data_IF_363007897692
#
_entry.id   IF_363007897692
#
_cell.length_a   1.000
_cell.length_b   1.000
_cell.length_c   1.000
_cell.angle_alpha   90.00
_cell.angle_beta   90.00
_cell.angle_gamma   90.00
#
_symmetry.space_group_name_H-M   'P 1'
#
loop_
_entity.id
_entity.type
_entity.pdbx_description
1 polymer ?
#
# COMPACT_ATOMS: atom_id res chain seq x y z
N UNK A 1 12.99 -14.47 -3.76
CA UNK A 1 12.48 -13.24 -4.16
C UNK A 1 12.24 -12.77 -3.38
N UNK A 2 13.12 -11.86 -2.57
CA UNK A 2 12.58 -10.55 -1.70
C UNK A 2 12.19 -9.21 -1.60
N UNK A 3 11.25 -9.46 -2.71
CA UNK A 3 11.04 -8.41 -3.54
C UNK A 3 9.67 -7.76 -3.61
N UNK A 4 8.61 -8.66 -2.22
CA UNK A 4 7.73 -7.55 -1.93
C UNK A 4 7.93 -6.45 -0.82
N UNK A 5 8.72 -6.07 -0.53
CA UNK A 5 8.41 -5.42 1.04
C UNK A 5 8.77 -3.95 1.06
N UNK A 6 7.79 -3.51 -0.18
CA UNK A 6 7.47 -2.05 -0.28
C UNK A 6 6.05 -2.09 -0.51
N UNK A 7 5.57 -2.93 -1.32
CA UNK A 7 4.53 -2.63 -2.41
C UNK A 7 3.25 -2.57 -1.41
N UNK A 8 3.00 -2.22 -0.47
CA UNK A 8 1.59 -2.71 -0.14
C UNK A 8 1.36 -2.03 1.48
N UNK A 9 0.92 -0.62 1.34
CA UNK A 9 -0.03 0.08 1.91
C UNK A 9 -1.43 -0.08 1.26
N UNK A 10 -1.79 -0.44 0.44
CA UNK A 10 -2.78 -0.69 -0.48
C UNK A 10 -2.15 -1.37 -1.50
N UNK A 11 -3.89 -2.51 -1.05
CA UNK A 11 -4.32 -3.59 -1.74
C UNK A 11 -3.76 -4.96 -2.13
N UNK A 12 -4.70 -6.00 -1.68
CA UNK A 12 -4.73 -7.71 -1.88
C UNK A 12 -5.80 -8.06 -1.54
N UNK A 13 -5.98 -9.39 -2.11
CA UNK A 13 -7.17 -10.00 -1.84
C UNK A 13 -7.65 -11.79 -0.92
N UNK A 14 -8.88 -11.74 -0.45
CA UNK A 14 -9.22 -13.01 -0.31
C UNK A 14 -10.33 -13.33 -0.94
N UNK A 15 -10.29 -14.36 -2.19
CA UNK A 15 -11.55 -15.14 -3.01
C UNK A 15 -12.32 -15.57 -2.12
N UNK A 16 -13.70 -14.56 -1.89
CA UNK A 16 -14.65 -14.77 -1.34
C UNK A 16 -15.59 -13.74 -2.20
N UNK A 17 -17.01 -14.48 -1.62
CA UNK A 17 -18.27 -13.70 -2.17
C UNK A 17 -18.04 -11.99 -2.19
N UNK A 18 -17.69 -11.36 -2.79
CA UNK A 18 -17.82 -10.19 -2.52
C UNK A 18 -19.34 -9.28 -2.64
N UNK A 19 -19.86 -8.88 -1.34
CA UNK A 19 -20.30 -7.93 -0.60
C UNK A 19 -19.86 -6.30 -0.74
N UNK A 20 -20.95 -5.78 -2.00
CA UNK A 20 -20.43 -4.24 -1.80
C UNK A 20 -20.30 -3.85 -0.25
N UNK A 21 -19.18 -2.78 -0.12
CA UNK A 21 -18.96 -2.35 1.23
C UNK A 21 -19.58 -1.46 1.56
N UNK A 22 -20.50 -0.94 2.44
CA UNK A 22 -21.49 0.18 2.63
C UNK A 22 -20.54 0.75 3.64
N UNK A 23 -21.33 2.10 4.50
CA UNK A 23 -20.66 3.25 4.80
C UNK A 23 -18.90 3.46 4.89
N UNK A 24 -18.48 3.85 6.08
CA UNK A 24 -17.05 4.02 6.13
C UNK A 24 -15.99 3.54 4.83
N UNK A 25 -16.41 2.19 5.03
CA UNK A 25 -15.15 1.45 3.78
C UNK A 25 -15.66 1.29 2.76
N UNK A 26 -16.94 1.84 2.31
CA UNK A 26 -17.20 2.55 0.93
C UNK A 26 -16.89 3.29 0.30
N UNK A 27 -16.52 4.84 1.54
CA UNK A 27 -15.68 5.56 1.07
C UNK A 27 -14.07 5.53 0.94
N UNK A 28 -13.38 4.92 1.85
CA UNK A 28 -12.07 4.41 1.83
C UNK A 28 -11.94 3.54 0.52
N UNK A 29 -12.49 2.73 0.19
CA UNK A 29 -12.60 2.05 -1.11
C UNK A 29 -12.54 2.73 -2.45
N UNK A 30 -13.76 3.93 -2.38
CA UNK A 30 -13.65 5.56 -3.28
C UNK A 30 -11.97 6.22 -2.91
N UNK A 31 -11.91 6.37 -1.70
CA UNK A 31 -10.37 7.16 -1.60
C UNK A 31 -9.15 6.75 -1.94
N UNK A 32 -9.01 5.53 -1.88
CA UNK A 32 -8.33 5.16 -2.28
C UNK A 32 -7.84 4.43 -3.72
N UNK A 33 -9.08 4.45 -4.41
CA UNK A 33 -9.23 3.88 -5.97
C UNK A 33 -8.47 5.67 -6.47
N UNK A 34 -8.46 6.78 -5.75
CA UNK A 34 -8.04 8.17 -6.36
C UNK A 34 -6.49 8.01 -6.73
N UNK A 35 -5.57 6.88 -5.68
CA UNK A 35 -4.33 6.79 -5.48
C UNK A 35 -3.85 5.41 -6.45
N UNK A 36 -4.25 4.87 -6.45
CA UNK A 36 -4.04 3.22 -7.07
C UNK A 36 -4.61 3.09 -8.50
N UNK A 37 -4.12 2.40 -9.27
CA UNK A 37 -4.39 2.13 -10.72
C UNK A 37 -5.65 0.80 -11.10
N UNK A 38 -6.61 0.91 -11.98
CA UNK A 38 -7.16 -0.02 -11.99
C UNK A 38 -6.11 -1.41 -12.16
N UNK A 39 -4.74 -1.63 -11.81
CA UNK A 39 -4.11 -2.60 -11.59
C UNK A 39 -4.94 -3.65 -10.56
N UNK A 40 -5.37 -3.06 -9.77
CA UNK A 40 -5.77 -3.68 -8.77
C UNK A 40 -7.40 -3.93 -8.52
N UNK A 41 -8.06 -4.82 -8.17
CA UNK A 41 -9.45 -5.09 -8.69
C UNK A 41 -10.31 -4.12 -6.96
N UNK A 42 -11.40 -4.22 -7.30
CA UNK A 42 -11.83 -3.24 -6.04
C UNK A 42 -12.12 -3.95 -4.75
N UNK A 43 -12.15 -5.46 -4.89
CA UNK A 43 -12.52 -6.89 -4.07
C UNK A 43 -11.03 -7.01 -3.30
N UNK A 44 -9.76 -6.44 -4.06
CA UNK A 44 -8.44 -6.74 -3.48
C UNK A 44 -8.10 -5.26 -2.71
N UNK A 45 -8.88 -3.96 -2.99
CA UNK A 45 -8.40 -2.69 -2.50
C UNK A 45 -9.41 -2.95 -1.01
N UNK A 46 -10.42 -3.78 -0.99
CA UNK A 46 -11.68 -3.89 -0.01
C UNK A 46 -11.17 -4.47 1.23
N UNK A 47 -10.37 -5.35 0.85
CA UNK A 47 -9.49 -6.67 1.56
C UNK A 47 -8.45 -6.33 2.33
N UNK A 48 -7.61 -5.45 1.71
CA UNK A 48 -6.64 -4.67 2.27
C UNK A 48 -6.48 -3.57 3.40
N UNK A 49 -7.70 -2.69 2.94
CA UNK A 49 -8.78 -2.18 4.13
C UNK A 49 -9.41 -3.03 4.95
N UNK A 50 -9.47 -4.17 5.18
CA UNK A 50 -9.90 -4.95 6.15
C UNK A 50 -8.53 -5.49 7.10
N UNK A 51 -7.50 -5.75 6.39
CA UNK A 51 -6.46 -6.49 7.30
C UNK A 51 -5.75 -4.98 7.88
N UNK A 52 -5.95 -4.15 7.32
CA UNK A 52 -4.92 -2.94 7.94
C UNK A 52 -6.00 -2.43 8.82
N UNK A 53 -7.26 -2.61 8.54
CA UNK A 53 -8.04 -1.97 10.11
C UNK A 53 -8.35 -2.89 11.15
N UNK A 54 -8.36 -4.34 10.96
CA UNK A 54 -7.92 -5.43 12.03
C UNK A 54 -6.76 -5.30 12.41
N UNK A 55 -5.85 -5.11 11.48
CA UNK A 55 -4.31 -5.71 12.80
C UNK A 55 -3.84 -4.39 13.31
N UNK A 56 -4.46 -3.25 13.04
CA UNK A 56 -4.53 -1.63 13.78
C UNK A 56 -5.36 -1.98 15.08
N UNK A 57 -6.64 -2.49 14.73
CA UNK A 57 -7.42 -2.92 16.00
C UNK A 57 -6.60 -4.26 17.12
N UNK A 58 -6.06 -4.77 16.67
CA UNK A 58 -5.63 -6.05 17.33
C UNK A 58 -4.00 -5.64 17.72
N UNK A 59 -3.99 -4.42 17.47
CA UNK A 59 -2.76 -3.35 18.38
C UNK A 59 -1.24 -3.98 17.78
N UNK A 60 -1.50 -4.74 16.45
CA UNK A 60 -0.10 -5.32 15.76
C UNK A 60 0.32 -3.91 14.97
N UNK A 61 1.69 -3.87 15.25
CA UNK A 61 3.12 -2.37 14.78
C UNK A 61 2.38 -2.25 13.42
N UNK A 62 2.96 -1.36 12.72
CA UNK A 62 3.27 -0.94 11.35
C UNK A 62 4.13 -1.84 10.27
N UNK A 63 5.11 -2.71 11.11
CA UNK A 63 5.86 -3.36 10.07
C UNK A 63 5.18 -4.98 10.34
N UNK A 64 4.48 -5.50 10.89
CA UNK A 64 3.68 -6.27 11.02
C UNK A 64 2.47 -5.96 10.03
N UNK A 65 1.92 -5.04 10.09
CA UNK A 65 0.72 -5.13 9.25
C UNK A 65 1.35 -4.94 7.77
N UNK A 66 2.38 -4.31 8.04
CA UNK A 66 2.90 -4.46 6.52
C UNK A 66 3.42 -5.91 5.98
N UNK A 67 3.85 -6.37 6.79
CA UNK A 67 3.83 -7.72 6.26
C UNK A 67 2.78 -8.90 6.18
N UNK A 68 1.61 -8.65 6.91
CA UNK A 68 0.67 -9.13 6.54
C UNK A 68 -0.06 -8.88 5.37
N UNK A 69 0.14 -7.70 4.76
CA UNK A 69 -0.12 -7.06 3.77
C UNK A 69 0.53 -7.88 2.46
N UNK A 70 1.69 -7.80 2.69
CA UNK A 70 2.74 -8.82 1.40
C UNK A 70 2.70 -10.18 1.36
N UNK A 71 2.55 -10.64 2.32
CA UNK A 71 1.99 -11.83 2.49
C UNK A 71 0.49 -12.21 1.38
N UNK A 72 -0.28 -11.63 1.74
CA UNK A 72 -1.54 -11.73 1.04
C UNK A 72 -1.32 -11.09 0.00
N UNK A 73 -0.44 -9.96 -0.94
CA UNK A 73 -0.43 -9.56 -2.34
C UNK A 73 0.35 -10.83 -3.00
N UNK A 74 1.35 -11.87 -2.23
CA UNK A 74 1.55 -13.27 -2.47
C UNK A 74 0.39 -13.86 -3.21
N UNK A 75 -0.21 -14.42 -2.47
CA UNK A 75 -1.70 -14.98 -2.61
C UNK A 75 -2.61 -14.57 -3.33
N UNK A 76 -2.62 -13.49 -3.65
CA UNK A 76 -3.84 -12.45 -3.95
C UNK A 76 -3.70 -12.14 -5.72
N UNK A 77 -2.90 -12.01 -6.04
CA UNK A 77 -2.98 -11.33 -7.51
C UNK A 77 -2.58 -12.60 -8.72
N UNK A 78 -3.11 -11.96 -9.24
CA UNK A 78 -3.28 -12.88 -10.45
C UNK A 78 -2.13 -12.91 -11.34
N UNK A 79 -1.95 -14.18 -12.29
CA UNK A 79 -0.34 -14.63 -12.81
C UNK A 79 -0.31 -13.52 -13.69
N UNK A 80 -1.45 -12.74 -14.35
CA UNK A 80 -0.97 -11.57 -15.10
C UNK A 80 -0.73 -10.36 -14.21
N UNK A 81 -1.21 -10.20 -13.44
CA UNK A 81 -0.60 -8.63 -12.04
C UNK A 81 0.96 -9.24 -11.86
N UNK A 82 1.17 -10.57 -11.66
CA UNK A 82 2.96 -10.97 -10.64
C UNK A 82 3.77 -11.28 -12.23
N UNK A 83 3.19 -11.80 -13.37
CA UNK A 83 4.05 -11.30 -14.78
C UNK A 83 4.53 -9.55 -15.15
N UNK A 84 2.85 -8.67 -14.91
CA UNK A 84 3.43 -7.67 -14.83
C UNK A 84 4.77 -6.85 -14.06
N UNK A 85 4.26 -7.15 -12.65
CA UNK A 85 5.30 -7.09 -11.36
C UNK A 85 6.71 -7.49 -11.42
N UNK A 86 6.74 -8.57 -12.19
CA UNK A 86 7.98 -8.86 -11.93
C UNK A 86 8.71 -8.16 -12.98
N UNK A 87 8.08 -8.25 -14.62
CA UNK A 87 9.11 -7.19 -15.27
C UNK A 87 9.17 -6.09 -15.10
N UNK A 88 8.12 -5.23 -14.25
CA UNK A 88 8.38 -4.33 -13.85
C UNK A 88 9.56 -3.92 -12.92
N UNK A 89 9.95 -4.69 -12.04
CA UNK A 89 11.50 -4.88 -11.18
C UNK A 89 12.62 -5.43 -11.95
N UNK A 90 12.38 -6.19 -12.70
CA UNK A 90 13.62 -6.74 -13.54
C UNK A 90 14.09 -5.32 -14.60
N UNK A 91 12.70 -4.87 -15.01
CA UNK A 91 13.43 -3.35 -15.62
C UNK A 91 14.13 -2.03 -14.44
N UNK A 92 13.75 -2.37 -13.71
CA UNK A 92 13.99 -1.52 -12.75
C UNK A 92 15.46 -1.73 -12.31
N UNK A 93 15.99 -3.04 -12.12
CA UNK A 93 17.15 -3.99 -12.12
C UNK A 93 18.03 -3.27 -12.75
N UNK A 94 17.54 -3.52 -14.04
CA UNK A 94 18.45 -3.30 -15.00
C UNK A 94 18.69 -1.31 -15.03
N UNK A 95 17.52 -0.72 -14.54
CA UNK A 95 17.83 0.84 -14.61
C UNK A 95 18.72 1.24 -13.44
N UNK A 96 18.89 0.97 -12.12
CA UNK A 96 19.41 0.78 -11.34
C UNK A 96 20.54 -0.29 -10.65
N UNK A 97 20.61 -1.67 -11.37
CA UNK A 97 20.87 -2.75 -10.66
C UNK A 97 20.67 -3.22 -9.57
N UNK A 98 20.68 -4.46 -9.48
CA UNK A 98 19.93 -5.47 -8.54
C UNK A 98 20.12 -4.47 -7.12
N UNK A 99 21.05 -4.53 -6.81
CA UNK A 99 21.61 -3.94 -5.45
C UNK A 99 20.92 -2.37 -5.27
N UNK A 100 20.67 -1.50 -6.26
CA UNK A 100 20.14 -0.77 -6.10
C UNK A 100 18.40 -0.26 -6.40
N UNK A 101 17.76 -1.12 -7.18
CA UNK A 101 16.34 -1.50 -6.92
C UNK A 101 16.18 -2.04 -5.13
N UNK A 102 16.79 -3.26 -4.91
CA UNK A 102 16.50 -3.55 -3.62
C UNK A 102 16.97 -2.50 -2.72
N UNK A 103 17.63 -1.70 -2.55
CA UNK A 103 18.08 0.03 -1.69
C UNK A 103 16.87 0.53 -1.57
N UNK A 104 16.66 0.89 -2.89
CA UNK A 104 15.69 1.84 -3.44
C UNK A 104 14.25 1.59 -2.76
N UNK A 105 14.03 0.20 -2.63
CA UNK A 105 12.42 -0.26 -2.15
C UNK A 105 12.70 -0.67 -0.37
N UNK A 106 13.81 -0.71 -0.07
CA UNK A 106 13.61 -0.58 1.64
C UNK A 106 13.83 0.77 1.94
N UNK A 107 14.09 2.11 1.32
CA UNK A 107 14.42 3.40 2.18
C UNK A 107 12.69 3.73 1.85
N UNK A 108 11.89 3.35 0.42
CA UNK A 108 10.32 3.84 0.66
C UNK A 108 9.39 3.15 1.20
N UNK A 109 10.23 1.68 2.01
CA UNK A 109 9.27 1.47 2.55
C UNK A 109 9.49 1.54 4.06
N UNK A 110 10.51 2.26 4.66
CA UNK A 110 10.63 2.70 5.82
C UNK A 110 10.23 4.34 6.07
N UNK A 111 10.36 4.91 4.91
CA UNK A 111 9.69 6.39 5.09
C UNK A 111 7.96 5.81 4.84
N UNK A 112 7.11 5.24 4.31
CA UNK A 112 6.41 4.61 4.34
C UNK A 112 5.74 4.35 6.10
N UNK A 113 6.55 3.51 6.79
CA UNK A 113 6.27 3.36 7.62
C UNK A 113 6.42 4.37 8.95
N UNK A 114 7.16 4.78 8.64
CA UNK A 114 7.81 6.17 9.63
C UNK A 114 6.64 7.15 9.50
N UNK A 115 5.88 7.49 8.36
CA UNK A 115 4.32 8.39 7.82
C UNK A 115 3.62 8.10 8.42
N UNK A 116 3.28 6.50 8.31
CA UNK A 116 2.06 6.09 8.97
C UNK A 116 1.99 5.66 10.85
N UNK A 117 2.79 5.33 10.84
CA UNK A 117 3.15 5.38 12.72
C UNK A 117 2.20 5.88 13.59
N UNK A 118 1.97 7.28 12.87
CA UNK A 118 1.40 8.46 13.88
C UNK A 118 -0.62 8.33 13.49
N UNK A 119 -0.75 7.62 12.39
CA UNK A 119 -2.06 7.40 11.68
C UNK A 119 -2.25 6.14 12.59
N UNK A 120 -1.96 5.25 12.29
CA UNK A 120 -1.89 3.83 13.37
C UNK A 120 -2.06 4.15 14.32
N UNK A 121 -1.62 4.69 15.06
CA UNK A 121 -1.54 5.18 16.98
C UNK A 121 -3.02 6.04 16.96
N UNK A 122 -3.08 6.93 16.14
CA UNK A 122 -4.33 7.83 15.99
C UNK A 122 -5.50 6.76 16.17
N UNK A 123 -5.92 5.67 14.78
CA UNK A 123 -6.71 4.95 15.04
C UNK A 123 -6.87 4.24 15.80
N UNK A 124 -5.73 3.53 16.50
CA UNK A 124 -6.04 2.27 17.53
C UNK A 124 -6.22 3.28 18.59
N UNK A 125 -6.30 4.42 18.94
CA UNK A 125 -6.72 5.04 20.23
C UNK A 125 -8.30 5.81 20.33
N UNK A 126 -8.55 5.29 18.73
CA UNK A 126 -10.33 5.44 18.35
C UNK A 126 -11.30 4.39 18.04
N UNK A 127 -10.31 3.27 18.10
CA UNK A 127 -11.00 2.40 17.44
C UNK A 127 -11.42 1.11 17.77
N UNK A 128 -12.45 1.37 19.14
CA UNK A 128 -13.36 0.12 19.80
C UNK A 128 -13.55 -1.01 19.07
N UNK A 129 -14.08 -0.87 17.77
CA UNK A 129 -14.82 -1.31 16.93
C UNK A 129 -14.15 -1.78 15.67
N UNK A 130 -14.49 -2.95 14.33
CA UNK A 130 -13.90 -2.57 13.26
C UNK A 130 -14.28 -1.23 12.36
N UNK A 131 -15.54 -1.15 12.49
CA UNK A 131 -16.97 -0.26 11.99
C UNK A 131 -15.77 1.51 12.43
N UNK A 132 -15.73 1.77 13.78
CA UNK A 132 -15.18 2.43 14.34
C UNK A 132 -13.67 2.60 14.01
N UNK A 133 -12.99 1.43 13.40
CA UNK A 133 -11.81 1.76 12.81
C UNK A 133 -11.97 2.36 11.55
N UNK A 134 -13.04 1.95 10.43
CA UNK A 134 -12.90 2.57 9.08
C UNK A 134 -13.08 3.92 9.51
N UNK A 135 -14.04 4.40 10.26
CA UNK A 135 -14.50 5.94 10.88
C UNK A 135 -13.21 6.51 10.91
N UNK A 136 -11.64 6.09 11.67
CA UNK A 136 -11.19 6.95 11.74
C UNK A 136 -10.06 6.79 10.84
N UNK A 137 -10.10 5.64 10.19
CA UNK A 137 -9.15 5.51 9.13
C UNK A 137 -10.10 6.77 8.01
N UNK A 138 -10.95 7.12 8.20
CA UNK A 138 -11.55 8.15 6.71
C UNK A 138 -10.80 9.47 7.57
N UNK A 139 -11.39 9.47 8.42
CA UNK A 139 -10.72 10.71 9.16
C UNK A 139 -9.05 11.30 9.27
N UNK A 140 -8.35 9.98 9.17
CA UNK A 140 -6.84 10.05 8.70
C UNK A 140 -6.23 10.61 8.00
N UNK A 141 -6.95 9.47 6.57
CA UNK A 141 -6.20 8.70 5.75
C UNK A 141 -6.89 9.89 4.25
N UNK A 142 -6.21 11.07 4.35
CA UNK A 142 -7.01 12.45 4.08
C UNK A 142 -6.00 12.90 3.10
N UNK A 143 -6.41 13.70 2.13
CA UNK A 143 -5.38 13.66 0.84
C UNK A 143 -4.33 14.36 0.62
N UNK A 144 -4.41 15.86 1.53
CA UNK A 144 -3.53 16.27 2.48
C UNK A 144 -2.27 15.32 3.07
N UNK A 145 -2.78 14.20 3.79
CA UNK A 145 -1.69 12.84 4.29
C UNK A 145 -1.31 12.13 2.85
N UNK A 146 -2.07 11.82 2.54
CA UNK A 146 -1.61 11.10 1.09
C UNK A 146 -0.49 12.01 0.61
N UNK A 147 -0.83 13.14 0.20
CA UNK A 147 0.47 13.79 -0.56
C UNK A 147 1.83 14.24 0.31
N UNK A 148 1.65 14.54 1.57
CA UNK A 148 2.57 14.43 2.37
C UNK A 148 3.72 13.20 2.72
N UNK A 149 2.60 11.95 2.66
CA UNK A 149 3.55 10.54 2.12
C UNK A 149 4.06 10.44 0.89
N UNK A 150 3.50 10.95 -0.17
CA UNK A 150 3.89 11.05 -1.56
C UNK A 150 5.31 12.22 -1.54
N UNK A 151 5.35 13.36 -1.01
CA UNK A 151 6.25 14.30 -0.84
C UNK A 151 7.44 13.60 -0.08
N UNK A 152 7.83 12.51 1.02
CA UNK A 152 8.37 11.88 1.31
C UNK A 152 9.13 11.14 1.06
N UNK A 153 8.72 10.46 -0.08
CA UNK A 153 8.80 9.63 -0.96
C UNK A 153 9.70 10.30 -1.83
N UNK A 154 9.20 11.33 -2.68
CA UNK A 154 10.79 12.10 -3.65
C UNK A 154 11.59 12.35 -2.99
N UNK A 155 11.06 12.88 -1.90
CA UNK A 155 12.22 13.63 -0.97
C UNK A 155 13.47 12.56 -0.87
N UNK A 156 13.11 11.44 -0.53
CA UNK A 156 13.73 10.24 -0.39
C UNK A 156 14.90 9.90 -1.24
N UNK A 157 13.89 9.69 -2.84
CA UNK A 157 14.29 8.89 -4.26
C UNK A 157 15.35 10.28 -4.13
N UNK A 158 16.46 9.73 -5.59
CA UNK A 158 17.19 10.91 -6.12
C UNK A 158 16.52 10.74 -6.95
N UNK A 159 16.55 11.95 -8.06
CA UNK A 159 16.00 12.04 -9.47
C UNK A 159 15.82 11.02 -10.49
N UNK A 160 17.60 10.18 -10.46
CA UNK A 160 16.95 8.91 -11.33
C UNK A 160 16.50 7.54 -10.96
N UNK A 161 16.50 7.86 -9.41
CA UNK A 161 15.50 6.51 -8.85
C UNK A 161 14.13 6.95 -9.07
N UNK A 162 13.71 7.84 -8.57
CA UNK A 162 12.40 8.60 -8.66
C UNK A 162 12.03 8.19 -10.29
N UNK A 163 12.79 8.67 -11.23
CA UNK A 163 12.34 8.37 -12.70
C UNK A 163 12.08 7.26 -13.12
N UNK A 164 13.01 6.31 -12.78
CA UNK A 164 13.12 5.51 -12.71
C UNK A 164 11.95 4.18 -12.24
N UNK A 165 11.79 3.99 -10.99
CA UNK A 165 10.37 3.89 -10.00
C UNK A 165 9.06 4.34 -11.27
N UNK A 166 9.15 6.00 -11.29
CA UNK A 166 7.63 6.35 -11.88
C UNK A 166 7.52 5.21 -13.21
N UNK A 167 8.47 5.65 -14.08
CA UNK A 167 8.62 4.51 -15.49
C UNK A 167 7.90 2.86 -15.43
N UNK A 168 8.93 2.39 -14.64
CA UNK A 168 8.26 0.82 -13.86
C UNK A 168 7.06 0.43 -13.46
N UNK A 169 6.67 1.55 -12.19
CA UNK A 169 5.57 1.30 -11.57
C UNK A 169 4.41 2.69 -11.25
N UNK A 170 4.69 3.15 -12.50
CA UNK A 170 3.43 4.13 -12.49
C UNK A 170 1.93 4.02 -13.64
N UNK A 171 1.98 2.54 -13.75
CA UNK A 171 1.12 1.87 -14.39
C UNK A 171 0.00 0.89 -13.25
N UNK A 172 1.08 1.05 -11.83
CA UNK A 172 0.58 0.49 -10.57
C UNK A 172 -0.02 1.48 -9.41
N UNK A 173 0.49 2.54 -9.52
CA UNK A 173 0.29 3.38 -8.36
C UNK A 173 0.21 4.73 -8.95
N UNK A 174 -0.65 5.68 -9.24
CA UNK A 174 -0.94 7.14 -9.36
C UNK A 174 0.17 7.69 -7.86
N UNK A 175 0.92 7.07 -7.03
CA UNK A 175 1.69 7.32 -6.00
C UNK A 175 3.05 8.25 -6.28
N UNK A 176 3.58 7.61 -7.58
CA UNK A 176 4.79 7.63 -7.97
C UNK A 176 4.93 8.81 -8.80
#
# INVERSE_FOLDING_TARGET
>A
MKLLSVFLILVSSASGSFTVPSGAKLQLLKHFHDYITTFFTPQQVSKAIDITAFDIHRGRKSNEILSHLEDFGRSSLTDDQLTELSSAYDLLSEDLGNKGSAVVFQRIKKIVIYAVEPAIAKIRMNSDTPETAYETMLSVFTTEYVSAIKQLIHMTLTPTELKAVQARFGKVFHLI
#
